data_IF_965920696539
#
_entry.id   IF_965920696539
#
_cell.length_a   1.000
_cell.length_b   1.000
_cell.length_c   1.000
_cell.angle_alpha   90.00
_cell.angle_beta   90.00
_cell.angle_gamma   90.00
#
_symmetry.space_group_name_H-M   'P 1'
#
loop_
_entity.id
_entity.type
_entity.pdbx_description
1 polymer ?
#
# COMPACT_ATOMS: atom_id res chain seq x y z
N UNK A 1 -27.12 3.44 -17.20
CA UNK A 1 -26.37 1.89 -17.99
C UNK A 1 -26.13 1.73 -16.82
N UNK A 2 -26.64 0.33 -16.23
CA UNK A 2 -26.34 -0.80 -15.10
C UNK A 2 -24.69 -1.16 -16.06
N UNK A 3 -23.90 -1.46 -15.39
CA UNK A 3 -22.63 -2.00 -15.80
C UNK A 3 -23.10 -3.96 -15.10
N UNK A 4 -23.21 -4.79 -15.65
CA UNK A 4 -23.67 -5.99 -15.93
C UNK A 4 -22.70 -6.55 -15.13
N UNK A 5 -22.71 -6.80 -13.56
CA UNK A 5 -21.90 -7.69 -12.88
C UNK A 5 -21.97 -9.24 -13.58
N UNK A 6 -20.93 -9.55 -14.33
CA UNK A 6 -20.69 -10.92 -14.83
C UNK A 6 -20.12 -11.57 -13.81
N UNK A 7 -21.08 -12.36 -13.06
CA UNK A 7 -20.34 -13.56 -11.87
C UNK A 7 -19.42 -14.27 -12.83
N UNK A 8 -18.32 -14.47 -12.53
CA UNK A 8 -17.07 -14.99 -13.28
C UNK A 8 -16.99 -16.49 -12.36
N UNK A 9 -17.65 -17.28 -13.22
CA UNK A 9 -18.07 -18.77 -12.97
C UNK A 9 -16.44 -18.83 -11.83
N UNK A 10 -16.13 -19.83 -11.10
CA UNK A 10 -14.86 -19.71 -10.34
C UNK A 10 -14.42 -21.33 -10.89
N UNK A 11 -13.44 -21.50 -11.70
CA UNK A 11 -13.28 -22.89 -12.10
C UNK A 11 -13.22 -24.11 -11.05
N UNK A 12 -13.83 -25.15 -11.37
CA UNK A 12 -13.66 -26.14 -10.31
C UNK A 12 -11.93 -26.68 -9.98
N UNK A 13 -11.92 -26.37 -8.68
CA UNK A 13 -10.66 -26.93 -8.44
C UNK A 13 -9.11 -26.00 -7.99
N UNK A 14 -9.87 -24.35 -7.92
CA UNK A 14 -9.10 -23.37 -7.50
C UNK A 14 -9.14 -23.50 -6.13
N UNK A 15 -7.76 -23.55 -5.44
CA UNK A 15 -7.05 -23.23 -3.95
C UNK A 15 -7.85 -21.99 -3.68
N UNK A 16 -8.55 -22.13 -1.94
CA UNK A 16 -8.56 -20.69 -1.56
C UNK A 16 -7.34 -19.75 -1.68
N UNK A 17 -5.95 -19.80 -1.38
CA UNK A 17 -5.44 -18.76 -1.81
C UNK A 17 -4.92 -18.33 -2.93
N UNK A 18 -5.34 -18.95 -4.00
CA UNK A 18 -5.52 -18.25 -5.42
C UNK A 18 -6.80 -17.52 -5.59
N UNK A 19 -8.02 -17.73 -5.02
CA UNK A 19 -8.63 -16.92 -4.83
C UNK A 19 -8.39 -16.05 -4.16
N UNK A 20 -7.86 -15.57 -2.68
CA UNK A 20 -7.33 -14.65 -2.10
C UNK A 20 -5.96 -13.49 -2.51
N UNK A 21 -5.43 -14.76 -3.76
CA UNK A 21 -4.57 -13.75 -4.64
C UNK A 21 -5.20 -13.03 -5.53
N UNK A 22 -6.10 -13.16 -6.12
CA UNK A 22 -7.22 -12.68 -6.98
C UNK A 22 -7.75 -11.71 -6.70
N UNK A 23 -8.31 -11.89 -5.42
CA UNK A 23 -9.04 -10.53 -4.66
C UNK A 23 -8.17 -9.68 -4.33
N UNK A 24 -6.54 -9.96 -4.08
CA UNK A 24 -5.58 -8.75 -3.78
C UNK A 24 -5.38 -7.99 -5.14
N UNK A 25 -5.63 -8.69 -6.29
CA UNK A 25 -4.98 -8.24 -7.81
C UNK A 25 -6.38 -7.40 -7.64
N UNK A 26 -7.59 -7.56 -8.05
CA UNK A 26 -8.91 -6.82 -7.91
C UNK A 26 -8.56 -5.65 -7.05
N UNK A 27 -8.20 -5.49 -6.13
CA UNK A 27 -7.62 -4.11 -5.17
C UNK A 27 -6.69 -3.43 -5.50
N UNK A 28 -5.84 -3.77 -6.69
CA UNK A 28 -5.05 -3.28 -6.90
C UNK A 28 -3.81 -3.30 -5.85
N UNK A 29 -3.45 -4.09 -4.95
CA UNK A 29 -2.72 -4.08 -4.24
C UNK A 29 -1.67 -5.09 -4.22
N UNK A 30 -2.00 -6.07 -4.80
CA UNK A 30 -0.86 -7.10 -5.53
C UNK A 30 -0.64 -6.80 -7.53
N UNK A 31 0.46 -6.11 -7.59
CA UNK A 31 0.95 -5.68 -9.33
C UNK A 31 1.24 -7.03 -10.09
N UNK A 32 0.35 -6.86 -11.12
CA UNK A 32 0.67 -8.32 -12.38
C UNK A 32 2.36 -8.30 -12.04
N UNK A 33 2.81 -7.30 -12.03
CA UNK A 33 4.68 -7.98 -12.68
C UNK A 33 4.66 -8.65 -10.93
N UNK A 34 4.63 -8.27 -9.86
CA UNK A 34 4.78 -9.14 -8.66
C UNK A 34 4.97 -10.82 -8.83
N UNK A 35 5.92 -11.35 -8.07
CA UNK A 35 6.44 -12.81 -8.39
C UNK A 35 4.94 -13.42 -8.04
N UNK A 36 3.88 -13.12 -7.33
CA UNK A 36 2.96 -13.51 -6.52
C UNK A 36 1.66 -13.61 -7.48
N UNK A 37 1.80 -12.74 -8.49
CA UNK A 37 1.04 -12.90 -9.62
C UNK A 37 0.95 -13.31 -10.60
N UNK A 38 2.12 -14.36 -10.86
CA UNK A 38 2.67 -15.14 -11.44
C UNK A 38 1.84 -16.93 -11.82
N UNK A 39 1.23 -17.03 -13.50
CA UNK A 39 0.87 -18.41 -13.31
C UNK A 39 1.33 -19.19 -12.62
N UNK A 40 3.08 -18.95 -12.40
CA UNK A 40 3.74 -20.44 -11.93
C UNK A 40 4.07 -20.27 -10.00
N UNK A 41 3.11 -18.79 -9.55
CA UNK A 41 3.38 -18.76 -8.52
C UNK A 41 2.92 -19.57 -7.07
N UNK A 42 3.19 -19.55 -6.35
CA UNK A 42 3.09 -20.80 -5.04
C UNK A 42 2.54 -19.93 -3.84
N UNK A 43 2.06 -21.04 -3.04
CA UNK A 43 1.40 -20.70 -1.85
C UNK A 43 2.08 -19.60 -1.20
N UNK A 44 3.58 -20.30 -0.84
CA UNK A 44 4.82 -19.64 -0.53
C UNK A 44 5.28 -18.00 -0.91
N UNK A 45 5.17 -17.97 -2.09
CA UNK A 45 5.28 -16.84 -2.66
C UNK A 45 4.03 -15.71 -2.46
N UNK A 46 2.81 -16.16 -2.14
CA UNK A 46 1.95 -15.14 -1.72
C UNK A 46 2.37 -14.75 -0.34
N UNK A 47 2.47 -16.03 0.61
CA UNK A 47 2.98 -15.78 2.19
C UNK A 47 3.87 -14.94 2.13
N UNK A 48 5.29 -14.67 1.28
CA UNK A 48 6.20 -14.09 1.28
C UNK A 48 5.88 -12.61 0.68
N UNK A 49 4.74 -12.30 0.25
CA UNK A 49 4.10 -10.76 -0.26
C UNK A 49 3.38 -10.18 0.50
N UNK A 50 2.85 -10.83 1.83
CA UNK A 50 2.13 -10.57 2.58
C UNK A 50 3.14 -10.28 4.26
N UNK A 51 4.25 -11.21 4.38
CA UNK A 51 4.59 -11.25 5.72
C UNK A 51 4.92 -10.08 6.46
N UNK A 52 5.27 -9.22 5.51
CA UNK A 52 5.61 -8.05 6.64
C UNK A 52 4.51 -7.04 6.67
N UNK A 53 3.34 -7.43 6.10
CA UNK A 53 2.36 -6.54 6.82
C UNK A 53 1.60 -5.50 5.53
N UNK A 54 2.76 -4.96 4.26
CA UNK A 54 2.68 -3.91 4.37
C UNK A 54 1.02 -4.22 3.06
N UNK A 55 1.34 -4.69 2.41
CA UNK A 55 0.17 -4.99 1.25
C UNK A 55 -1.25 -5.51 2.22
N UNK A 56 -0.97 -6.11 3.31
CA UNK A 56 -2.22 -6.02 4.53
C UNK A 56 -2.77 -4.47 4.99
N UNK A 57 -1.84 -3.94 5.01
CA UNK A 57 -2.49 -2.55 5.44
C UNK A 57 -2.98 -1.59 4.17
N UNK A 58 -2.41 -1.50 3.06
CA UNK A 58 -3.03 -1.14 2.04
C UNK A 58 -4.51 -1.73 1.55
N UNK A 59 -4.60 -3.45 1.31
CA UNK A 59 -5.61 -3.57 1.95
C UNK A 59 -7.17 -3.13 2.26
N UNK A 60 -6.43 -2.62 3.79
CA UNK A 60 -7.05 -2.25 4.57
C UNK A 60 -7.56 -0.67 3.77
N UNK A 61 -6.85 -0.12 3.29
CA UNK A 61 -7.10 1.41 3.06
C UNK A 61 -7.49 1.53 1.94
N UNK A 62 -7.85 0.52 0.67
CA UNK A 62 -8.33 0.31 -0.26
C UNK A 62 -10.24 0.01 -0.04
N UNK A 63 -10.21 -0.77 1.27
CA UNK A 63 -11.59 -0.75 1.41
C UNK A 63 -12.16 0.08 1.98
N UNK A 64 -11.50 0.94 2.90
CA UNK A 64 -11.49 2.49 3.67
C UNK A 64 -10.57 3.38 3.94
N UNK A 65 -10.50 4.35 2.96
CA UNK A 65 -9.54 5.39 2.85
C UNK A 65 -8.93 5.54 3.95
N UNK A 66 -7.90 5.82 4.48
CA UNK A 66 -7.26 6.01 5.69
C UNK A 66 -7.48 5.75 6.68
N UNK A 67 -7.36 4.21 6.94
CA UNK A 67 -7.62 3.18 8.17
C UNK A 67 -6.50 3.08 9.06
N UNK A 68 -5.50 2.96 7.82
CA UNK A 68 -4.37 3.15 8.21
C UNK A 68 -3.18 3.72 7.75
N UNK A 69 -3.17 5.01 8.77
CA UNK A 69 -2.33 6.29 8.32
C UNK A 69 -0.52 6.27 8.44
N UNK A 70 -0.33 4.93 8.83
CA UNK A 70 1.24 5.08 9.27
C UNK A 70 1.78 3.68 8.72
N UNK A 71 2.40 3.60 7.92
CA UNK A 71 2.76 2.11 7.62
C UNK A 71 4.21 2.24 6.57
N UNK A 72 4.77 1.47 7.62
CA UNK A 72 6.22 1.29 7.23
C UNK A 72 6.48 0.56 5.65
N UNK A 73 6.61 1.52 4.75
CA UNK A 73 6.50 0.93 3.29
C UNK A 73 7.79 0.01 2.90
N UNK A 74 9.56 0.45 3.53
CA UNK A 74 10.16 -0.50 3.86
C UNK A 74 10.55 -0.93 4.53
N UNK A 75 10.01 -1.90 5.51
CA UNK A 75 10.21 -2.66 6.43
C UNK A 75 11.54 -3.13 6.49
N UNK A 76 11.87 -3.76 5.41
CA UNK A 76 13.37 -4.53 5.58
C UNK A 76 13.72 -5.69 6.09
N UNK A 77 12.28 -6.18 6.13
CA UNK A 77 11.98 -7.40 6.90
C UNK A 77 12.34 -7.31 8.78
N UNK A 78 12.70 -5.89 9.09
CA UNK A 78 12.81 -6.07 10.76
C UNK A 78 11.77 -6.71 11.30
N UNK A 79 12.23 -7.73 12.11
CA UNK A 79 10.45 -7.75 12.99
C UNK A 79 10.13 -6.97 13.67
N UNK A 80 10.39 -5.76 14.15
CA UNK A 80 9.78 -4.52 14.85
C UNK A 80 8.77 -4.10 13.78
N UNK A 81 9.01 -3.35 12.29
CA UNK A 81 8.12 -2.71 11.27
C UNK A 81 6.95 -3.61 11.02
N UNK A 82 7.78 -4.93 10.37
CA UNK A 82 7.00 -6.47 9.70
C UNK A 82 5.75 -6.07 11.23
N UNK A 83 6.10 -6.91 11.84
CA UNK A 83 5.34 -6.87 13.18
C UNK A 83 4.35 -5.41 13.52
N UNK A 84 5.13 -4.34 13.57
CA UNK A 84 4.05 -3.12 13.43
C UNK A 84 2.80 -2.96 12.24
N UNK A 85 3.38 -3.36 11.50
CA UNK A 85 2.37 -2.96 10.31
C UNK A 85 1.58 -3.91 10.46
N UNK A 86 1.80 -5.88 10.38
CA UNK A 86 0.95 -6.71 10.56
C UNK A 86 -0.28 -6.19 11.66
N UNK A 87 -0.02 -5.52 13.04
CA UNK A 87 -0.73 -5.48 14.40
C UNK A 87 -1.64 -4.15 14.20
N UNK A 88 -1.30 -3.20 12.81
CA UNK A 88 -1.96 -2.05 12.42
C UNK A 88 -2.96 -2.21 11.51
N UNK A 89 -3.40 -3.68 10.98
CA UNK A 89 -3.90 -4.12 9.73
C UNK A 89 -4.94 -4.79 10.71
N UNK A 90 -4.37 -6.07 11.93
CA UNK A 90 -5.53 -6.69 12.42
C UNK A 90 -6.00 -5.25 13.68
N UNK A 91 -5.79 -4.56 13.84
CA UNK A 91 -6.50 -3.49 14.41
C UNK A 91 -7.17 -2.79 13.52
N UNK A 92 -6.86 -2.54 12.56
CA UNK A 92 -8.25 -1.81 11.41
C UNK A 92 -9.31 -2.93 11.27
N UNK A 93 -8.74 -4.06 11.10
CA UNK A 93 -10.14 -5.18 10.89
C UNK A 93 -10.57 -5.35 12.26
N UNK A 94 -10.74 -5.03 13.43
CA UNK A 94 -11.63 -4.98 14.01
C UNK A 94 -12.32 -3.67 14.31
N UNK A 95 -11.14 -2.52 14.55
CA UNK A 95 -12.10 -1.23 14.71
C UNK A 95 -12.30 -0.41 13.37
N UNK A 96 -12.55 -0.89 12.55
CA UNK A 96 -12.97 -0.04 11.25
C UNK A 96 -13.98 -1.30 10.24
N UNK A 97 -13.49 -2.43 10.12
CA UNK A 97 -14.48 -3.75 9.19
C UNK A 97 -15.24 -4.70 10.56
N UNK A 98 -15.34 -4.70 11.94
CA UNK A 98 -16.42 -5.01 12.59
C UNK A 98 -15.34 -6.79 12.59
N UNK A 99 -14.80 -7.08 12.12
CA UNK A 99 -13.64 -8.58 12.47
C UNK A 99 -13.92 -9.28 13.93
N UNK A 100 -14.18 -10.01 14.09
CA UNK A 100 -13.96 -10.37 15.39
C UNK A 100 -12.63 -11.15 15.72
N UNK A 101 -12.30 -11.59 16.97
CA UNK A 101 -11.32 -11.76 17.38
C UNK A 101 -10.99 -13.13 16.56
N UNK A 102 -11.84 -13.84 17.03
CA UNK A 102 -12.08 -15.64 16.41
C UNK A 102 -11.73 -15.89 15.18
N UNK A 103 -11.71 -14.47 14.21
CA UNK A 103 -11.56 -14.77 12.51
C UNK A 103 -10.37 -14.01 12.90
N UNK A 104 -9.62 -13.14 13.51
CA UNK A 104 -8.41 -12.76 12.82
C UNK A 104 -7.06 -13.92 13.57
N UNK A 105 -6.28 -13.92 12.74
CA UNK A 105 -4.86 -14.61 13.24
C UNK A 105 -3.77 -13.57 14.16
N UNK A 106 -2.94 -14.29 14.59
CA UNK A 106 -1.87 -13.46 15.29
C UNK A 106 -0.47 -13.01 14.63
N UNK A 107 -0.15 -11.77 14.80
CA UNK A 107 0.85 -11.17 14.30
C UNK A 107 2.18 -12.00 14.17
N UNK A 108 2.49 -13.43 14.68
CA UNK A 108 3.62 -13.72 14.35
C UNK A 108 3.18 -15.16 13.66
N UNK A 109 2.18 -15.67 13.55
CA UNK A 109 1.51 -16.75 12.47
C UNK A 109 1.87 -16.14 11.45
N UNK A 110 1.47 -15.08 10.47
CA UNK A 110 1.75 -14.45 9.69
C UNK A 110 3.59 -14.33 9.49
N UNK A 111 4.34 -13.74 10.56
CA UNK A 111 5.54 -13.14 10.56
C UNK A 111 6.42 -14.51 10.46
N UNK A 112 6.28 -15.80 10.69
CA UNK A 112 7.02 -16.83 11.05
C UNK A 112 6.03 -17.85 9.81
N UNK A 113 5.25 -17.34 9.49
CA UNK A 113 4.82 -17.95 8.24
C UNK A 113 4.34 -19.05 8.97
N UNK A 114 3.90 -19.66 10.10
CA UNK A 114 3.44 -20.51 10.65
C UNK A 114 2.05 -21.23 10.76
N UNK A 115 1.15 -20.09 10.88
CA UNK A 115 -0.51 -20.74 10.36
C UNK A 115 -1.15 -19.60 9.23
N UNK A 116 -0.44 -19.68 7.85
CA UNK A 116 -1.01 -18.80 7.05
C UNK A 116 -2.61 -19.51 6.13
N UNK A 117 -3.25 -20.28 6.87
CA UNK A 117 -4.73 -20.63 6.92
C UNK A 117 -5.09 -19.85 7.49
N UNK A 118 -5.20 -19.58 8.59
CA UNK A 118 -5.67 -18.71 9.39
C UNK A 118 -5.51 -17.36 8.72
N UNK A 119 -4.54 -16.69 8.30
CA UNK A 119 -4.59 -15.39 7.51
C UNK A 119 -5.28 -15.54 5.91
N UNK A 120 -5.51 -16.55 5.82
CA UNK A 120 -5.90 -16.79 3.97
C UNK A 120 -7.69 -16.33 4.78
N UNK A 121 -7.43 -17.25 5.75
CA UNK A 121 -9.50 -17.17 6.58
C UNK A 121 -9.50 -15.76 7.00
N UNK A 122 -9.17 -14.95 7.45
CA UNK A 122 -8.67 -13.49 7.51
C UNK A 122 -9.63 -12.93 6.77
N UNK A 123 -8.75 -12.85 5.56
CA UNK A 123 -8.75 -12.23 4.62
C UNK A 123 -10.16 -12.38 4.11
N UNK A 124 -10.44 -13.66 3.45
CA UNK A 124 -11.86 -14.16 3.44
C UNK A 124 -13.05 -13.36 4.15
N UNK A 125 -13.10 -13.81 5.46
CA UNK A 125 -13.86 -12.98 6.03
C UNK A 125 -13.61 -11.26 5.80
N UNK A 126 -12.89 -11.01 5.64
CA UNK A 126 -12.91 -9.09 5.78
C UNK A 126 -13.44 -8.91 4.22
N UNK A 127 -13.57 -9.75 3.08
CA UNK A 127 -13.70 -10.39 1.84
C UNK A 127 -15.43 -9.76 1.60
N UNK A 128 -15.86 -10.53 2.82
CA UNK A 128 -17.20 -10.80 2.85
C UNK A 128 -17.94 -9.58 3.62
N UNK A 129 -17.30 -9.04 3.99
CA UNK A 129 -17.73 -7.40 4.24
C UNK A 129 -18.35 -6.19 3.79
N UNK A 130 -19.56 -6.14 4.33
CA UNK A 130 -19.89 -4.86 3.57
C UNK A 130 -19.49 -3.70 2.61
N UNK A 131 -18.18 -3.35 3.57
CA UNK A 131 -16.80 -2.56 3.21
C UNK A 131 -16.73 -2.87 1.43
N UNK A 132 -16.28 -4.27 1.73
CA UNK A 132 -15.42 -4.64 0.21
C UNK A 132 -16.84 -4.90 -0.77
N UNK A 133 -17.61 -5.28 -0.34
CA UNK A 133 -18.91 -5.62 -1.12
C UNK A 133 -19.57 -4.68 -1.77
N UNK A 134 -19.62 -3.71 -0.81
CA UNK A 134 -20.16 -2.11 -1.68
C UNK A 134 -19.14 -1.03 -2.51
N UNK A 135 -17.44 -1.36 -1.93
CA UNK A 135 -16.34 -0.97 -2.84
C UNK A 135 -16.56 -1.69 -4.13
N UNK A 136 -17.35 -2.32 -4.68
CA UNK A 136 -17.57 -3.44 -5.84
C UNK A 136 -16.34 -4.73 -6.04
N UNK A 137 -15.94 -4.64 -5.05
CA UNK A 137 -15.04 -6.33 -4.97
C UNK A 137 -15.81 -7.39 -4.63
N UNK A 138 -15.54 -8.60 -5.13
CA UNK A 138 -16.39 -9.69 -5.30
C UNK A 138 -15.72 -10.64 -4.04
N UNK A 139 -16.58 -10.96 -3.05
CA UNK A 139 -15.88 -11.78 -2.29
C UNK A 139 -15.65 -12.86 -2.98
N UNK A 140 -14.44 -13.63 -1.58
CA UNK A 140 -13.88 -15.18 -1.88
C UNK A 140 -13.82 -16.00 -0.19
N UNK A 141 -13.88 -17.03 -0.34
CA UNK A 141 -14.51 -18.12 -1.76
C UNK A 141 -16.11 -17.77 -1.81
N UNK A 142 -16.65 -17.59 -2.99
CA UNK A 142 -18.23 -17.19 -3.75
C UNK A 142 -18.56 -18.55 -2.45
N UNK A 143 -20.75 -17.81 -1.74
CA UNK A 143 -20.82 -18.62 -0.94
C UNK A 143 -21.41 -20.30 -1.86
N UNK A 144 -21.49 -20.31 -2.84
CA UNK A 144 -22.03 -21.82 -3.50
C UNK A 144 -20.72 -22.31 -3.56
N UNK A 145 -19.48 -22.59 -3.12
CA UNK A 145 -18.61 -23.34 -3.52
C UNK A 145 -18.02 -24.24 -2.96
N UNK A 146 -19.16 -24.74 -1.91
CA UNK A 146 -18.85 -25.82 -0.95
C UNK A 146 -17.68 -26.60 -0.43
N UNK A 147 -16.69 -25.88 -0.49
CA UNK A 147 -15.19 -25.77 -0.10
C UNK A 147 -15.29 -26.19 1.38
N UNK A 148 -15.27 -27.50 1.46
CA UNK A 148 -14.07 -28.18 2.99
C UNK A 148 -13.28 -27.57 2.96
N UNK A 149 -13.05 -26.42 4.23
CA UNK A 149 -11.59 -26.11 4.63
C UNK A 149 -10.60 -26.88 4.63
N UNK A 150 -9.91 -28.47 4.06
CA UNK A 150 -9.24 -29.05 4.42
C UNK A 150 -7.78 -28.90 3.30
N UNK A 151 -7.22 -27.77 3.11
CA UNK A 151 -6.18 -27.84 2.66
C UNK A 151 -4.47 -27.33 3.88
N UNK A 152 -4.65 -27.91 4.87
CA UNK A 152 -3.62 -27.37 5.99
C UNK A 152 -2.32 -28.11 6.00
N UNK A 153 -2.13 -29.25 4.55
CA UNK A 153 -1.23 -29.86 4.34
C UNK A 153 -0.79 -28.81 3.23
N UNK A 154 -1.26 -28.31 2.35
CA UNK A 154 -1.00 -27.20 1.82
C UNK A 154 0.42 -26.26 2.11
N UNK A 155 0.00 -25.74 3.51
CA UNK A 155 0.34 -24.54 4.39
C UNK A 155 1.77 -25.03 5.48
N UNK A 156 1.76 -26.40 5.05
CA UNK A 156 2.85 -27.22 6.42
C UNK A 156 4.08 -27.17 6.59
N UNK A 157 4.58 -26.58 5.44
CA UNK A 157 5.60 -26.49 4.77
C UNK A 157 6.31 -25.35 4.84
N UNK A 158 5.67 -23.91 5.22
CA UNK A 158 5.39 -22.57 5.04
C UNK A 158 7.01 -22.06 5.50
N UNK A 159 6.69 -22.36 6.90
CA UNK A 159 7.70 -22.41 8.13
C UNK A 159 8.90 -22.31 7.97
N UNK A 160 9.07 -23.71 7.37
CA UNK A 160 10.61 -24.25 6.98
C UNK A 160 11.10 -23.42 5.39
N UNK A 161 10.43 -23.02 5.15
CA UNK A 161 10.36 -22.47 3.79
C UNK A 161 11.19 -20.75 3.71
N UNK A 162 10.18 -20.24 5.01
CA UNK A 162 10.14 -19.00 5.36
C UNK A 162 11.35 -18.63 6.11
N UNK A 163 12.33 -19.62 6.94
CA UNK A 163 13.78 -19.84 8.25
C UNK A 163 14.73 -20.28 6.93
N UNK A 164 14.48 -20.50 5.54
CA UNK A 164 15.75 -21.09 4.83
C UNK A 164 15.93 -20.40 3.20
N UNK A 165 15.03 -19.35 3.09
CA UNK A 165 15.02 -18.76 2.35
C UNK A 165 15.34 -17.26 2.42
N UNK A 166 17.12 -17.07 2.02
CA UNK A 166 17.53 -15.66 2.43
C UNK A 166 16.93 -14.80 1.48
N UNK A 167 16.45 -13.90 2.34
CA UNK A 167 15.57 -12.97 1.59
C UNK A 167 16.27 -11.44 0.87
N UNK A 168 17.53 -11.71 0.53
CA UNK A 168 18.68 -11.21 0.22
C UNK A 168 18.57 -10.33 -1.00
N UNK A 169 17.80 -11.08 -2.23
CA UNK A 169 18.06 -10.71 -3.68
C UNK A 169 16.83 -10.16 -4.47
N UNK A 170 15.36 -10.42 -3.39
CA UNK A 170 14.18 -10.32 -4.21
C UNK A 170 14.23 -8.72 -3.93
N UNK A 171 14.27 -8.10 -5.32
CA UNK A 171 14.05 -6.30 -5.88
C UNK A 171 12.55 -6.27 -5.04
N UNK A 172 12.52 -4.97 -4.58
CA UNK A 172 11.60 -4.23 -3.64
C UNK A 172 10.29 -4.46 -3.77
N UNK A 173 9.65 -5.44 -3.37
CA UNK A 173 8.08 -5.59 -3.91
C UNK A 173 7.15 -4.01 -3.89
N UNK A 174 7.74 -3.44 -3.60
CA UNK A 174 6.72 -2.38 -3.08
C UNK A 174 7.27 -0.57 -4.00
N UNK A 175 8.13 -1.07 -4.83
CA UNK A 175 8.39 -0.44 -5.61
C UNK A 175 7.14 0.23 -6.37
N UNK A 176 6.55 -0.52 -7.01
CA UNK A 176 5.31 -0.51 -7.90
C UNK A 176 3.78 0.42 -7.33
N UNK A 177 3.94 0.52 -5.53
CA UNK A 177 2.95 0.95 -4.89
C UNK A 177 3.26 2.04 -4.55
N UNK A 178 4.70 2.55 -4.13
CA UNK A 178 5.02 3.81 -3.74
C UNK A 178 5.49 4.65 -5.14
N UNK A 179 5.42 4.27 -6.25
CA UNK A 179 6.08 4.81 -7.49
C UNK A 179 4.45 6.15 -7.65
N UNK A 180 3.36 5.46 -7.47
CA UNK A 180 1.51 5.64 -7.70
C UNK A 180 1.74 7.09 -7.12
N UNK A 181 2.16 7.46 -5.07
CA UNK A 181 1.97 8.32 -4.97
C UNK A 181 3.28 9.33 -4.77
N UNK A 182 4.54 8.78 -5.09
CA UNK A 182 5.00 10.03 -5.80
C UNK A 182 5.01 10.39 -6.73
N UNK A 183 4.82 10.06 -8.03
CA UNK A 183 4.34 10.38 -9.15
C UNK A 183 3.43 11.38 -9.35
N UNK A 184 2.91 11.45 -8.37
CA UNK A 184 0.99 12.01 -8.02
C UNK A 184 2.04 12.91 -7.86
N UNK A 185 2.50 13.17 -6.82
CA UNK A 185 3.44 14.69 -6.25
C UNK A 185 3.86 15.71 -7.16
N UNK A 186 4.49 14.97 -8.11
CA UNK A 186 5.44 15.36 -9.37
C UNK A 186 4.42 15.73 -10.62
N UNK A 187 3.15 15.22 -10.69
CA UNK A 187 2.23 15.33 -11.71
C UNK A 187 1.60 16.95 -11.24
N UNK A 188 1.26 16.83 -10.18
CA UNK A 188 0.41 17.82 -9.59
C UNK A 188 1.24 19.31 -9.57
N UNK A 189 2.70 18.89 -8.87
CA UNK A 189 3.70 20.22 -8.80
C UNK A 189 4.52 20.77 -10.78
N UNK A 190 4.13 19.80 -11.66
CA UNK A 190 3.98 20.47 -13.01
C UNK A 190 3.13 20.64 -13.66
N UNK A 191 1.82 19.95 -13.34
CA UNK A 191 0.35 20.50 -13.33
C UNK A 191 0.10 22.00 -13.45
N UNK A 192 0.47 22.27 -12.62
CA UNK A 192 -0.07 24.22 -11.95
C UNK A 192 0.03 25.10 -13.12
N UNK A 193 1.00 24.67 -13.91
CA UNK A 193 1.20 25.87 -14.89
C UNK A 193 1.20 25.01 -16.36
N UNK A 194 0.18 25.03 -16.52
CA UNK A 194 -0.57 24.17 -18.14
C UNK A 194 0.42 25.26 -18.95
N UNK A 195 1.04 24.63 -19.97
CA UNK A 195 1.16 25.23 -21.34
C UNK A 195 0.12 24.36 -22.41
N UNK A 196 -0.70 25.49 -23.19
CA UNK A 196 -1.56 24.57 -23.86
C UNK A 196 -1.22 23.41 -24.84
N UNK A 197 -1.52 22.24 -24.69
CA UNK A 197 -0.99 21.47 -25.62
C UNK A 197 -1.88 21.72 -27.34
N UNK A 198 -1.25 22.19 -27.67
CA UNK A 198 -1.39 22.38 -29.10
C UNK A 198 -2.61 21.17 -29.77
N UNK A 199 -3.57 21.47 -30.32
CA UNK A 199 -4.63 20.37 -30.29
C UNK A 199 -4.11 19.45 -31.90
N UNK A 200 -3.24 20.12 -33.15
CA UNK A 200 -2.54 18.55 -34.33
C UNK A 200 -1.12 19.43 -34.49
N UNK A 201 -0.40 19.05 -34.02
CA UNK A 201 1.09 18.98 -34.46
C UNK A 201 0.98 18.00 -35.96
N UNK A 202 1.19 18.90 -37.06
CA UNK A 202 1.37 18.36 -38.51
C UNK A 202 2.89 18.28 -39.25
N UNK A 203 3.96 18.42 -38.13
CA UNK A 203 5.20 18.30 -38.55
C UNK A 203 6.23 17.93 -37.80
N UNK A 204 7.09 17.21 -37.90
CA UNK A 204 8.18 16.45 -37.13
C UNK A 204 8.75 17.86 -36.09
N UNK A 205 9.16 19.01 -37.06
CA UNK A 205 9.83 20.61 -36.13
C UNK A 205 8.74 21.16 -35.20
N UNK A 206 7.90 21.01 -35.76
CA UNK A 206 6.88 21.51 -34.56
C UNK A 206 6.51 21.00 -32.92
N UNK A 207 6.86 19.65 -33.22
CA UNK A 207 6.66 18.03 -32.14
C UNK A 207 7.86 18.50 -31.24
N UNK A 208 9.13 18.60 -32.27
CA UNK A 208 10.81 19.06 -31.55
C UNK A 208 10.45 20.39 -30.66
N UNK A 209 9.87 21.87 -31.38
CA UNK A 209 9.54 23.24 -30.83
C UNK A 209 8.78 22.81 -29.53
N UNK A 210 7.48 22.31 -29.33
CA UNK A 210 6.90 21.80 -28.45
C UNK A 210 7.64 21.17 -27.21
N UNK A 211 8.22 20.02 -27.77
CA UNK A 211 9.13 19.36 -26.26
C UNK A 211 10.38 19.86 -25.69
N UNK A 212 11.16 21.00 -26.22
CA UNK A 212 11.69 21.43 -25.62
C UNK A 212 10.87 22.61 -25.39
N UNK A 213 9.48 23.30 -25.71
CA UNK A 213 9.59 24.38 -24.86
C UNK A 213 8.58 23.56 -23.28
N UNK A 214 8.18 22.66 -23.67
CA UNK A 214 7.79 22.05 -22.42
C UNK A 214 8.73 21.85 -21.39
N UNK A 215 9.39 20.77 -21.85
CA UNK A 215 10.73 20.53 -20.27
C UNK A 215 11.28 21.73 -20.36
N UNK A 216 11.32 22.81 -21.02
CA UNK A 216 12.19 23.90 -19.85
C UNK A 216 10.94 24.82 -19.23
N UNK A 217 9.86 24.36 -19.75
CA UNK A 217 8.64 25.35 -18.50
C UNK A 217 8.27 24.25 -17.35
N UNK A 218 9.02 22.99 -17.63
CA UNK A 218 8.38 22.17 -16.54
C UNK A 218 9.73 22.26 -15.70
N UNK A 219 10.63 21.98 -16.41
CA UNK A 219 12.03 22.94 -15.43
C UNK A 219 12.07 23.99 -14.55
N UNK A 220 11.37 25.08 -15.45
CA UNK A 220 11.16 26.18 -14.26
C UNK A 220 10.17 26.46 -12.84
N UNK A 221 9.14 25.64 -13.39
CA UNK A 221 8.02 25.49 -12.60
C UNK A 221 8.92 24.54 -11.45
N UNK A 222 9.32 23.38 -11.51
CA UNK A 222 10.11 22.69 -10.81
C UNK A 222 10.77 23.03 -10.02
N UNK A 223 11.99 24.76 -10.29
CA UNK A 223 12.69 25.15 -9.64
C UNK A 223 11.97 25.95 -8.70
N UNK A 224 11.11 27.12 -9.30
CA UNK A 224 10.04 27.91 -8.94
C UNK A 224 9.48 26.94 -7.56
N UNK A 225 9.11 25.84 -7.49
CA UNK A 225 8.12 25.01 -6.57
C UNK A 225 9.28 24.76 -5.73
N UNK A 226 10.77 24.04 -6.15
CA UNK A 226 11.75 24.18 -4.80
C UNK A 226 12.14 25.15 -3.95
N UNK A 227 11.91 26.14 -4.73
CA UNK A 227 12.37 27.82 -4.12
C UNK A 227 11.28 28.06 -2.72
N UNK A 228 10.04 27.85 -3.39
CA UNK A 228 8.92 28.16 -2.32
C UNK A 228 8.74 26.72 -0.83
N UNK A 229 9.23 25.70 -1.43
CA UNK A 229 9.47 25.09 -0.57
C UNK A 229 10.67 25.23 0.48
N UNK A 230 12.19 25.80 -0.01
CA UNK A 230 12.93 26.22 0.60
C UNK A 230 13.06 27.63 1.46
N UNK A 231 12.03 28.49 0.90
CA UNK A 231 11.44 30.03 1.85
C UNK A 231 10.86 29.23 2.64
N UNK A 232 10.02 28.39 2.74
CA UNK A 232 8.55 28.03 3.16
C UNK A 232 9.29 27.38 4.87
N UNK A 233 10.08 26.53 4.52
CA UNK A 233 10.80 25.54 5.46
C UNK A 233 11.56 26.53 6.12
N UNK A 234 12.60 27.13 5.28
CA UNK A 234 13.45 28.57 6.20
C UNK A 234 13.09 29.58 7.55
N UNK A 235 11.63 29.58 7.03
CA UNK A 235 10.84 30.50 7.45
C UNK A 235 10.05 29.98 8.50
N UNK A 236 9.63 28.96 8.53
CA UNK A 236 9.20 28.26 9.75
C UNK A 236 10.19 27.74 10.87
N UNK A 237 11.10 27.51 10.70
CA UNK A 237 12.43 26.90 11.54
C UNK A 237 13.04 28.25 11.74
N UNK A 238 12.92 29.01 11.15
CA UNK A 238 13.93 30.55 11.73
C UNK A 238 13.14 30.93 12.99
N UNK A 239 11.82 30.79 12.61
CA UNK A 239 10.40 31.44 13.45
C UNK A 239 10.42 30.63 14.32
N UNK A 240 10.99 29.37 14.75
CA UNK A 240 11.28 28.25 15.89
C UNK A 240 12.25 28.19 16.19
N UNK A 241 12.96 28.35 16.11
CA UNK A 241 14.50 28.49 16.79
C UNK A 241 14.45 29.99 17.52
N UNK A 242 13.90 31.10 16.81
CA UNK A 242 13.56 32.36 17.41
C UNK A 242 13.48 32.27 18.62
N UNK A 243 12.12 31.58 18.76
CA UNK A 243 11.44 31.26 19.76
C UNK A 243 11.62 30.61 20.65
N UNK A 244 12.81 29.52 20.72
CA UNK A 244 13.48 28.96 21.19
C UNK A 244 14.81 29.26 21.74
N UNK A 245 15.43 29.95 21.18
CA UNK A 245 16.62 31.00 22.40
C UNK A 245 15.77 31.84 22.96
N UNK A 246 14.72 32.58 22.80
CA UNK A 246 14.37 33.09 24.04
C UNK A 246 13.76 32.14 24.79
N UNK A 247 13.03 31.33 24.77
CA UNK A 247 13.01 30.61 25.82
C UNK A 247 13.60 29.95 26.50
N UNK A 248 14.98 29.36 26.03
CA UNK A 248 15.83 29.56 27.27
C UNK A 248 16.80 30.20 27.56
N UNK A 249 16.67 31.57 26.86
CA UNK A 249 17.48 33.20 27.38
C UNK A 249 16.44 33.58 28.79
N UNK A 250 14.77 32.79 28.78
CA UNK A 250 14.14 33.03 30.10
C UNK A 250 13.90 32.59 30.80
N UNK A 251 15.33 31.18 31.16
CA UNK A 251 15.63 30.20 32.07
C UNK A 251 14.69 28.79 31.98
N UNK A 252 13.99 28.62 30.72
CA UNK A 252 13.57 27.36 30.35
C UNK A 252 12.22 27.46 30.45
N UNK A 253 11.68 27.86 31.13
CA UNK A 253 10.50 27.81 31.61
C UNK A 253 9.32 28.18 30.56
N UNK A 254 9.40 28.62 29.29
CA UNK A 254 8.44 28.46 27.82
C UNK A 254 8.82 27.57 27.15
N UNK A 255 9.89 26.54 27.18
CA UNK A 255 10.27 26.28 25.66
C UNK A 255 9.23 24.83 25.47
N UNK A 256 8.52 24.09 26.83
CA UNK A 256 7.72 23.37 26.19
C UNK A 256 5.95 23.97 25.20
N UNK A 257 6.04 24.98 25.43
CA UNK A 257 4.61 25.42 25.08
C UNK A 257 4.85 25.73 23.28
N UNK A 258 6.60 26.05 22.91
CA UNK A 258 6.78 26.38 21.99
C UNK A 258 7.05 25.03 20.85
N UNK A 259 6.58 24.02 21.42
CA UNK A 259 7.12 22.58 20.57
C UNK A 259 5.18 22.40 20.54
N UNK A 260 4.38 23.01 21.53
CA UNK A 260 3.14 22.25 21.23
C UNK A 260 2.25 23.51 20.02
N UNK A 261 2.97 24.49 19.80
CA UNK A 261 2.45 25.34 18.42
C UNK A 261 3.38 25.29 17.39
N UNK A 262 4.40 24.76 17.26
CA UNK A 262 4.49 24.20 16.17
C UNK A 262 4.84 22.50 16.02
#
# INVERSE_FOLDING_TARGET
MARRHRSRRVPSGQEEWQMARSWLSSLGVLPDFHRASYPTATVFDLAQSLRDGVLLCQVANRLRPNSIPDINMKPQMSPFYCLKNIRNFLTACTRDFGLTDEALFDANELFDVSDFAKVIKTLSVLSHTQFAITAGFDPFPPEDSGHDIQDEDLYSNLEDLALNRDIIDEENPYDAVTIEEDTKIYEDLVSYQKVPKPERQTSIEEKRKYVVAELLETEKSYVEALKMIQEDLSRIHTKFVGKLEKGCNDGGMYISPVFLEF
#
